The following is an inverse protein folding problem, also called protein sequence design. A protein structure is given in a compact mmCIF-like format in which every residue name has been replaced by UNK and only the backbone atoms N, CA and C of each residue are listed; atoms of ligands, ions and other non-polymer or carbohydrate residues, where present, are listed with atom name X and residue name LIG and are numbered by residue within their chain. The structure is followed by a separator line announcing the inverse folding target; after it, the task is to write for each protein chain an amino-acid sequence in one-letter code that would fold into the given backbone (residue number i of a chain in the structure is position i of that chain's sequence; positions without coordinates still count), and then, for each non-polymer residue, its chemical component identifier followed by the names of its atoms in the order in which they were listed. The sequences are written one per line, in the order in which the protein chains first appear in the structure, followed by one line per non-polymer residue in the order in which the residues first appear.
data_IF_100311530971
#
_entry.id   IF_100311530971
#
_cell.length_a   1.000
_cell.length_b   1.000
_cell.length_c   1.000
_cell.angle_alpha   90.00
_cell.angle_beta   90.00
_cell.angle_gamma   90.00
#
_symmetry.space_group_name_H-M   'P 1'
#
loop_
_entity.id
_entity.type
_entity.pdbx_description
1 polymer ?
#
# COMPACT_ATOMS: atom_id res chain seq x y z
N UNK A 1 20.68 0.85 -4.19
CA UNK A 1 19.71 1.54 -4.75
C UNK A 1 19.29 2.51 -3.80
N UNK A 2 19.00 3.69 -4.40
CA UNK A 2 18.65 5.14 -3.33
C UNK A 2 17.37 5.31 -3.78
N UNK A 3 16.44 5.80 -2.47
CA UNK A 3 15.12 5.73 -2.20
C UNK A 3 14.95 6.45 -3.74
N UNK A 4 15.23 7.97 -4.19
CA UNK A 4 15.02 8.84 -5.24
C UNK A 4 14.91 8.20 -6.35
N UNK A 5 15.91 7.25 -6.52
CA UNK A 5 16.03 6.20 -7.75
C UNK A 5 14.74 5.66 -7.99
N UNK A 6 13.89 4.69 -7.20
CA UNK A 6 12.80 4.46 -7.17
C UNK A 6 11.56 5.21 -7.19
N UNK A 7 11.93 6.47 -6.80
CA UNK A 7 10.50 7.01 -6.81
C UNK A 7 10.47 8.16 -8.05
N UNK A 8 11.88 8.12 -9.35
CA UNK A 8 11.82 8.56 -10.33
C UNK A 8 11.52 7.33 -11.20
N UNK A 9 11.84 6.10 -11.02
CA UNK A 9 11.11 5.09 -11.95
C UNK A 9 9.45 5.04 -11.91
N UNK A 10 8.44 5.28 -11.51
CA UNK A 10 6.99 4.92 -11.46
C UNK A 10 6.91 6.44 -11.78
N UNK A 11 5.49 5.96 -12.35
CA UNK A 11 4.54 6.88 -12.61
C UNK A 11 3.30 7.14 -11.36
N UNK A 12 3.19 8.69 -11.01
CA UNK A 12 2.56 9.14 -10.03
C UNK A 12 1.21 9.01 -10.25
N UNK A 13 -0.04 9.18 -9.42
CA UNK A 13 1.04 8.70 -7.92
C UNK A 13 1.46 7.44 -7.67
N UNK A 14 2.53 7.22 -6.70
CA UNK A 14 2.57 6.04 -6.00
C UNK A 14 1.81 5.77 -4.77
N UNK A 15 1.03 4.47 -5.03
CA UNK A 15 -0.09 4.51 -4.06
C UNK A 15 0.45 3.45 -3.15
N UNK A 16 0.62 2.84 -1.91
CA UNK A 16 1.35 1.64 -1.12
C UNK A 16 -0.25 1.08 -0.59
N UNK A 17 -0.23 -0.01 -0.56
CA UNK A 17 -0.92 -0.86 0.77
C UNK A 17 0.10 -1.39 1.52
N UNK A 18 0.19 -1.18 2.84
CA UNK A 18 0.37 -2.11 3.84
C UNK A 18 -0.88 -2.89 4.92
N UNK A 19 -0.42 -3.97 5.19
CA UNK A 19 -0.69 -4.77 5.97
C UNK A 19 -0.50 -5.82 7.04
N UNK A 20 -1.37 -6.41 7.45
CA UNK A 20 -0.31 -8.01 8.37
C UNK A 20 0.30 -9.22 7.24
N UNK A 21 0.93 -9.55 7.18
CA UNK A 21 1.84 -10.92 6.62
C UNK A 21 0.97 -12.22 7.33
N UNK A 22 -0.25 -12.44 8.55
CA UNK A 22 -0.63 -13.47 9.20
C UNK A 22 -2.03 -12.26 9.77
N UNK A 23 -2.93 -12.17 8.61
CA UNK A 23 -4.13 -11.09 9.27
C UNK A 23 -5.04 -12.33 10.44
N UNK A 24 -5.77 -11.29 10.75
CA UNK A 24 -6.65 -11.94 12.15
C UNK A 24 -7.58 -12.43 11.09
N UNK A 25 -8.47 -13.75 11.87
CA UNK A 25 -9.36 -14.22 11.64
C UNK A 25 -10.52 -13.74 10.94
N UNK A 26 -10.97 -12.30 11.37
CA UNK A 26 -11.79 -11.64 10.39
C UNK A 26 -11.46 -10.87 9.33
N UNK A 27 -10.25 -10.75 8.71
CA UNK A 27 -9.66 -10.16 8.11
C UNK A 27 -10.39 -10.59 6.80
N UNK A 28 -10.97 -9.09 6.12
CA UNK A 28 -11.87 -8.85 4.85
C UNK A 28 -10.99 -9.46 3.90
N UNK A 29 -10.34 -10.87 3.60
CA UNK A 29 -9.73 -11.18 2.35
C UNK A 29 -10.08 -10.57 0.75
N UNK A 30 -11.20 -11.10 0.97
CA UNK A 30 -12.43 -10.82 -0.15
C UNK A 30 -12.61 -8.91 -0.78
N UNK A 31 -12.60 -8.02 0.03
CA UNK A 31 -12.56 -6.87 0.06
C UNK A 31 -11.10 -6.28 0.02
N UNK A 32 -10.26 -6.92 -0.21
CA UNK A 32 -9.09 -6.24 -0.20
C UNK A 32 -8.18 -7.12 -1.46
N UNK A 33 -8.49 -7.95 -1.96
CA UNK A 33 -9.07 -8.41 -3.63
C UNK A 33 -9.47 -7.37 -4.35
N UNK A 34 -10.86 -6.90 -3.97
CA UNK A 34 -11.08 -5.32 -4.48
C UNK A 34 -10.82 -4.72 -4.59
N UNK A 35 -10.07 -4.21 -3.39
CA UNK A 35 -9.34 -2.74 -2.72
C UNK A 35 -8.70 -3.04 -4.29
N UNK A 36 -7.53 -4.10 -4.78
CA UNK A 36 -6.98 -4.11 -5.49
C UNK A 36 -6.78 -4.10 -7.08
N UNK A 37 -8.40 -4.45 -7.22
CA UNK A 37 -9.32 -4.41 -8.50
C UNK A 37 -8.77 -3.19 -8.48
N UNK A 38 -10.28 -2.54 -7.51
CA UNK A 38 -10.45 -0.76 -7.82
C UNK A 38 -9.63 0.36 -7.83
N UNK A 39 -8.31 0.15 -7.26
CA UNK A 39 -6.96 0.28 -7.17
C UNK A 39 -6.28 0.61 -8.61
N UNK A 40 -6.35 -0.72 -8.81
CA UNK A 40 -5.79 -0.78 -10.42
C UNK A 40 -6.79 0.12 -11.69
N UNK A 41 -8.08 -0.01 -11.07
CA UNK A 41 -8.71 0.43 -12.14
C UNK A 41 -8.88 1.82 -12.03
N UNK A 42 -8.57 2.58 -10.93
CA UNK A 42 -8.56 4.14 -10.95
C UNK A 42 -7.27 4.38 -11.69
N UNK A 43 -6.25 3.79 -11.11
CA UNK A 43 -4.72 4.38 -12.06
C UNK A 43 -4.48 4.07 -13.13
N UNK A 44 -5.36 3.39 -13.81
CA UNK A 44 -5.34 2.73 -15.92
C UNK A 44 -5.83 4.20 -16.15
N UNK A 45 -6.78 5.22 -15.84
CA UNK A 45 -7.61 6.29 -16.25
C UNK A 45 -6.56 7.42 -16.17
N UNK A 46 -5.84 7.43 -14.87
CA UNK A 46 -5.44 8.45 -14.54
C UNK A 46 -3.68 8.42 -14.63
N UNK A 47 -2.70 7.75 -14.64
CA UNK A 47 -1.26 7.28 -14.51
C UNK A 47 -1.28 7.26 -13.22
N UNK A 48 -0.46 6.41 -13.02
CA UNK A 48 -0.06 6.08 -11.18
C UNK A 48 0.93 4.38 -10.99
N UNK A 49 1.15 4.17 -9.84
CA UNK A 49 0.98 3.12 -9.70
C UNK A 49 1.32 2.64 -7.96
N UNK A 50 0.99 1.18 -8.52
CA UNK A 50 1.01 0.31 -6.75
C UNK A 50 1.78 -0.21 -6.22
N UNK A 51 1.97 -0.65 -4.98
CA UNK A 51 3.10 -1.20 -4.32
C UNK A 51 2.62 -1.95 -3.13
N UNK A 52 3.30 -2.82 -3.19
CA UNK A 52 2.82 -3.29 -1.45
C UNK A 52 4.58 -4.14 -1.08
N UNK A 53 4.51 -3.96 0.53
CA UNK A 53 5.93 -4.58 0.99
C UNK A 53 6.54 -5.87 0.89
N UNK A 54 6.04 -6.47 -0.49
CA UNK A 54 6.33 -8.25 -1.25
C UNK A 54 6.21 -8.96 0.63
N UNK A 55 5.12 -9.21 1.27
CA UNK A 55 4.81 -10.02 2.31
C UNK A 55 3.76 -10.50 1.93
N UNK A 56 3.38 -11.98 2.16
CA UNK A 56 2.48 -12.40 2.11
C UNK A 56 1.34 -11.72 3.09
N UNK A 57 -0.13 -12.56 2.84
CA UNK A 57 -1.37 -12.08 3.61
C UNK A 57 -1.65 -10.84 2.90
N UNK A 58 -2.40 -9.64 3.50
CA UNK A 58 -3.04 -8.06 3.00
C UNK A 58 -1.79 -7.91 1.48
N UNK A 59 -1.07 -7.70 1.51
CA UNK A 59 0.17 -7.43 0.57
C UNK A 59 -0.20 -8.46 -1.28
N UNK A 60 -0.51 -9.69 -0.80
CA UNK A 60 -1.06 -10.73 -2.00
C UNK A 60 -1.73 -10.60 -2.17
N UNK A 61 -2.90 -10.51 -1.55
CA UNK A 61 -4.40 -10.48 -1.69
C UNK A 61 -4.51 -9.48 -2.80
N UNK A 62 -4.19 -8.18 -2.22
CA UNK A 62 -4.53 -6.84 -2.98
C UNK A 62 -3.62 -7.23 -4.09
N UNK A 63 -2.50 -7.82 -4.12
CA UNK A 63 -2.25 -7.91 -5.52
C UNK A 63 -3.04 -8.77 -6.39
N UNK A 64 -3.12 -10.09 -6.33
CA UNK A 64 -4.23 -10.75 -6.25
C UNK A 64 -5.72 -9.92 -7.73
N UNK A 65 -5.75 -9.19 -7.22
CA UNK A 65 -7.11 -7.94 -6.84
C UNK A 65 -6.00 -7.29 -8.75
N UNK A 66 -5.46 -6.91 -8.42
CA UNK A 66 -4.92 -5.99 -9.33
C UNK A 66 -4.20 -6.71 -10.36
N UNK A 67 -4.00 -7.90 -10.52
CA UNK A 67 -3.86 -8.95 -11.53
C UNK A 67 -5.40 -9.77 -12.20
N UNK A 68 -6.27 -9.98 -11.45
CA UNK A 68 -7.69 -9.73 -12.14
C UNK A 68 -8.13 -9.20 -12.49
N UNK A 69 -7.95 -7.36 -12.41
CA UNK A 69 -7.99 -6.83 -13.29
C UNK A 69 -7.29 -6.67 -14.52
N UNK A 70 -5.87 -6.70 -14.15
CA UNK A 70 -5.16 -6.83 -15.95
C UNK A 70 -5.45 -7.65 -16.71
N UNK A 71 -5.87 -9.22 -16.58
CA UNK A 71 -6.51 -10.27 -16.99
C UNK A 71 -7.76 -9.85 -17.73
N UNK A 72 -8.68 -9.28 -16.86
CA UNK A 72 -9.73 -8.95 -17.61
C UNK A 72 -10.03 -7.92 -18.89
N UNK A 73 -8.69 -6.79 -18.49
CA UNK A 73 -8.63 -5.74 -19.70
C UNK A 73 -7.20 -5.59 -20.49
N UNK A 74 -6.23 -6.50 -20.65
CA UNK A 74 -5.29 -7.01 -21.19
C UNK A 74 -4.14 -5.90 -21.04
N UNK A 75 -4.09 -5.27 -19.35
CA UNK A 75 -3.16 -4.36 -19.45
C UNK A 75 -1.91 -4.65 -18.32
N UNK A 76 -1.39 -4.16 -18.47
CA UNK A 76 0.28 -4.18 -17.65
C UNK A 76 -0.44 -3.97 -16.18
N UNK A 77 0.34 -4.20 -14.80
CA UNK A 77 -0.35 -4.67 -13.88
C UNK A 77 0.18 -3.22 -12.92
N UNK A 78 1.34 -2.68 -13.76
CA UNK A 78 1.98 -0.63 -13.01
C UNK A 78 2.19 -0.72 -11.82
N UNK A 79 2.23 -1.94 -11.33
CA UNK A 79 2.76 -2.88 -9.67
C UNK A 79 4.24 -3.27 -9.49
N UNK A 80 4.78 -2.52 -7.90
CA UNK A 80 5.84 -3.04 -7.50
C UNK A 80 6.03 -3.52 -6.32
N UNK A 81 7.20 -4.89 -6.03
CA UNK A 81 7.05 -5.17 -4.42
C UNK A 81 8.51 -3.94 -3.96
N UNK A 82 8.31 -3.84 -2.88
CA UNK A 82 9.40 -2.93 -2.15
C UNK A 82 9.96 -4.04 -1.31
N UNK A 83 10.74 -4.38 -1.14
CA UNK A 83 11.36 -5.53 -0.42
C UNK A 83 13.22 -5.36 0.21
N UNK A 84 13.61 -5.53 0.96
CA UNK A 84 15.10 -5.71 1.62
C UNK A 84 15.91 -6.70 0.52
N UNK A 85 16.74 -6.04 0.79
CA UNK A 85 18.32 -6.81 0.06
C UNK A 85 19.09 -7.30 1.19
N UNK A 86 18.33 -8.81 1.79
CA UNK A 86 19.06 -9.23 3.07
C UNK A 86 20.61 -9.74 2.54
N UNK A 87 21.33 -8.82 3.12
CA UNK A 87 23.16 -8.76 2.80
C UNK A 87 23.54 -10.70 2.41
N UNK A 88 24.07 -11.09 1.94
CA UNK A 88 24.50 -11.78 0.55
C UNK A 88 23.46 -13.32 0.86
N UNK A 89 22.25 -12.87 0.95
CA UNK A 89 21.37 -13.83 0.87
C UNK A 89 19.60 -13.57 -0.26
N UNK A 90 19.81 -14.63 -1.27
CA UNK A 90 18.45 -13.69 -2.51
C UNK A 90 17.29 -14.10 -1.81
N UNK A 91 16.96 -13.77 -0.66
CA UNK A 91 15.51 -13.89 -0.03
C UNK A 91 15.00 -12.76 -1.04
N UNK A 92 13.61 -13.72 -2.15
CA UNK A 92 12.67 -12.91 -2.57
C UNK A 92 11.48 -12.72 -2.18
N UNK A 93 10.53 -12.10 -2.02
CA UNK A 93 9.06 -11.67 -2.09
C UNK A 93 8.48 -13.56 -2.51
N UNK A 94 6.83 -13.69 -1.68
CA UNK A 94 6.88 -15.56 -1.98
C UNK A 94 6.46 -15.37 -3.36
N UNK A 95 6.58 -16.94 -3.49
CA UNK A 95 6.33 -17.70 -4.96
C UNK A 95 5.19 -16.70 -5.62
N UNK A 96 4.19 -16.88 -4.53
CA UNK A 96 2.82 -16.90 -5.16
C UNK A 96 2.89 -15.26 -5.79
N UNK A 97 3.80 -13.88 -5.71
CA UNK A 97 3.39 -12.79 -6.20
C UNK A 97 4.19 -13.45 -7.73
N UNK A 98 5.05 -13.99 -7.88
CA UNK A 98 5.80 -14.40 -9.32
C UNK A 98 4.97 -15.21 -9.88
N UNK A 99 4.16 -16.51 -9.18
CA UNK A 99 2.80 -16.89 -10.14
C UNK A 99 1.96 -16.03 -10.75
N UNK A 100 1.21 -15.01 -10.20
CA UNK A 100 0.37 -14.09 -10.17
C UNK A 100 0.69 -13.23 -11.13
N UNK A 101 2.00 -12.78 -11.64
CA UNK A 101 2.61 -11.88 -12.44
C UNK A 101 2.98 -12.49 -13.73
N UNK A 102 2.87 -13.82 -13.54
CA UNK A 102 3.31 -14.72 -14.50
C UNK A 102 1.88 -15.38 -15.61
N UNK A 103 0.36 -15.22 -14.99
CA UNK A 103 -0.98 -15.25 -14.91
C UNK A 103 -0.75 -14.01 -16.24
N UNK A 104 -0.16 -12.85 -16.40
CA UNK A 104 0.00 -11.67 -17.40
C UNK A 104 1.14 -11.69 -18.31
N UNK A 105 1.50 -12.94 -18.21
CA UNK A 105 2.67 -12.92 -18.94
C UNK A 105 3.77 -12.01 -18.26
N UNK A 106 4.03 -11.83 -17.62
CA UNK A 106 5.17 -10.64 -16.97
C UNK A 106 5.74 -10.85 -15.94
N UNK A 107 7.27 -10.41 -15.72
CA UNK A 107 7.78 -10.81 -14.52
C UNK A 107 7.72 -9.64 -13.25
N UNK A 108 7.36 -10.31 -11.90
CA UNK A 108 7.35 -9.22 -10.86
C UNK A 108 8.30 -8.09 -10.98
N UNK A 109 8.43 -7.13 -10.70
CA UNK A 109 8.73 -5.92 -10.30
C UNK A 109 9.27 -6.03 -8.80
N UNK A 110 10.07 -6.04 -8.65
CA UNK A 110 11.29 -6.06 -6.94
C UNK A 110 12.36 -4.88 -7.23
N UNK A 111 12.02 -3.77 -6.31
CA UNK A 111 12.36 -2.79 -5.79
C UNK A 111 12.96 -2.93 -4.67
N UNK A 112 14.23 -3.31 -4.39
CA UNK A 112 15.08 -3.82 -3.50
C UNK A 112 15.74 -2.48 -2.24
N UNK A 113 15.58 -2.02 -1.13
CA UNK A 113 15.91 -0.87 -0.36
C UNK A 113 16.10 -1.55 1.06
N UNK A 114 17.22 -1.40 1.60
CA UNK A 114 17.78 -1.73 3.01
C UNK A 114 18.35 -2.87 2.65
N UNK A 115 18.93 -3.17 4.33
CA UNK A 115 19.60 -4.71 4.38
C UNK A 115 18.59 -5.54 4.86
N UNK A 116 17.59 -4.89 5.67
CA UNK A 116 16.87 -6.43 6.70
C UNK A 116 15.38 -5.32 6.62
N UNK A 117 14.49 -5.60 7.60
CA UNK A 117 13.11 -5.46 7.39
C UNK A 117 12.80 -4.49 8.18
N UNK A 118 13.54 -3.94 8.90
CA UNK A 118 13.74 -2.81 9.57
C UNK A 118 13.86 -1.58 8.48
N UNK A 119 14.62 -1.36 7.59
CA UNK A 119 15.48 -0.79 7.06
C UNK A 119 14.53 -0.70 5.63
N UNK A 120 13.47 -1.44 5.23
CA UNK A 120 12.47 -1.81 4.19
C UNK A 120 11.65 -0.99 5.03
N UNK A 121 11.15 -0.81 6.02
CA UNK A 121 9.43 -0.32 6.48
C UNK A 121 10.35 0.93 6.61
N UNK A 122 11.30 1.68 6.88
CA UNK A 122 11.91 3.50 6.88
C UNK A 122 11.91 3.46 5.57
N UNK A 123 11.14 2.91 4.62
CA UNK A 123 11.33 3.22 3.09
C UNK A 123 9.97 3.48 2.60
N UNK A 124 8.94 3.14 3.13
CA UNK A 124 7.92 2.57 2.65
C UNK A 124 7.04 4.02 2.74
N UNK A 125 6.68 4.66 3.81
CA UNK A 125 6.26 6.31 4.01
C UNK A 125 7.32 7.11 2.65
N UNK A 126 8.22 6.96 2.75
CA UNK A 126 9.04 7.79 1.59
C UNK A 126 8.81 7.55 -0.07
N UNK A 127 8.55 6.48 -0.28
CA UNK A 127 7.90 5.36 -1.67
C UNK A 127 6.68 6.08 -2.04
N UNK A 128 5.76 6.57 -0.82
CA UNK A 128 4.53 6.72 -1.44
C UNK A 128 4.01 8.11 -1.48
N UNK A 129 3.29 8.10 -2.38
CA UNK A 129 2.46 9.38 -2.05
C UNK A 129 1.08 8.98 -1.19
N UNK A 130 0.69 8.23 -1.48
CA UNK A 130 -0.48 7.99 -0.33
C UNK A 130 -0.05 6.61 0.26
N UNK A 131 -0.44 6.17 1.38
CA UNK A 131 -0.64 4.52 1.84
C UNK A 131 -2.71 4.38 2.17
N UNK A 132 -2.77 3.29 2.06
CA UNK A 132 -4.10 2.40 2.45
C UNK A 132 -3.53 1.11 3.56
N UNK A 133 -4.05 1.38 4.75
CA UNK A 133 -3.80 0.17 5.55
C UNK A 133 -5.03 -0.37 6.15
N UNK A 134 -4.44 -1.73 5.88
CA UNK A 134 -5.99 -3.02 6.30
C UNK A 134 -5.12 -3.81 6.98
N UNK A 135 -5.82 -4.12 8.09
CA UNK A 135 -5.71 -4.79 8.85
C UNK A 135 -4.19 -4.73 9.34
N UNK A 136 -3.29 -5.37 10.34
CA UNK A 136 -2.00 -5.47 10.85
C UNK A 136 -1.38 -5.96 11.64
N UNK A 137 -0.62 -5.70 11.88
CA UNK A 137 0.54 -5.94 13.49
C UNK A 137 0.90 -5.25 13.38
N UNK A 138 1.80 -5.12 14.64
CA UNK A 138 2.48 -4.08 15.51
C UNK A 138 3.78 -3.80 14.20
N UNK A 139 4.40 -4.45 13.33
CA UNK A 139 5.51 -4.25 12.59
C UNK A 139 4.59 -3.13 11.05
N UNK A 140 3.15 -3.39 10.81
CA UNK A 140 2.26 -2.46 10.22
C UNK A 140 2.01 -0.90 10.83
N UNK A 141 1.55 -1.32 11.99
CA UNK A 141 1.89 -0.05 12.74
C UNK A 141 2.67 0.97 12.84
N UNK A 142 3.93 0.47 13.18
CA UNK A 142 5.61 1.15 12.95
C UNK A 142 5.50 1.49 11.06
N UNK A 143 4.81 0.87 10.05
CA UNK A 143 4.97 1.23 9.34
C UNK A 143 4.44 2.74 9.23
N UNK A 144 3.23 2.05 9.26
CA UNK A 144 2.03 3.79 9.30
C UNK A 144 2.17 4.74 10.13
N UNK A 145 2.60 4.79 11.07
CA UNK A 145 3.16 5.86 12.54
C UNK A 145 4.91 6.35 11.46
N UNK A 146 4.98 6.12 10.97
CA UNK A 146 6.26 6.67 10.49
C UNK A 146 6.10 7.27 8.95
N UNK A 147 5.05 6.60 8.41
CA UNK A 147 4.54 7.42 6.94
C UNK A 147 3.76 8.66 7.58
N UNK A 148 3.25 8.44 8.44
CA UNK A 148 2.63 9.83 8.92
C UNK A 148 4.16 10.80 9.54
N UNK A 149 5.00 10.69 9.92
CA UNK A 149 5.84 11.21 10.19
C UNK A 149 6.72 11.78 8.89
N UNK A 150 6.34 11.36 7.96
CA UNK A 150 6.62 11.42 6.66
C UNK A 150 5.63 12.37 5.81
N UNK A 151 5.21 13.19 6.65
CA UNK A 151 3.53 14.11 6.34
C UNK A 151 2.82 13.09 4.82
N UNK A 152 3.19 11.82 4.55
CA UNK A 152 2.04 11.33 3.73
C UNK A 152 0.73 10.51 4.89
N UNK A 153 -0.35 10.74 3.45
CA UNK A 153 -1.89 10.98 3.49
C UNK A 153 -2.05 9.14 4.08
N UNK A 154 -2.76 8.87 5.34
CA UNK A 154 -2.47 7.13 5.06
C UNK A 154 -4.09 7.20 5.24
N UNK A 155 -4.96 6.15 3.95
CA UNK A 155 -6.21 6.03 4.15
C UNK A 155 -6.50 4.22 5.13
N UNK A 156 -7.47 4.46 6.29
CA UNK A 156 -7.61 3.62 7.14
C UNK A 156 -8.98 2.61 6.87
N UNK A 157 -8.57 1.28 6.17
CA UNK A 157 -10.01 0.46 6.31
C UNK A 157 -11.00 0.00 7.69
N UNK A 158 -11.66 1.08 8.33
CA UNK A 158 -12.58 0.77 9.28
C UNK A 158 -12.99 -0.60 9.55
N UNK A 159 -12.93 -1.27 10.71
CA UNK A 159 -13.28 -2.66 11.16
C UNK A 159 -11.96 -3.94 10.64
N UNK A 160 -11.35 -3.35 9.89
CA UNK A 160 -10.32 -4.64 9.28
C UNK A 160 -9.27 -4.93 9.99
N UNK A 161 -9.66 -4.78 11.25
CA UNK A 161 -8.95 -5.07 12.50
C UNK A 161 -7.16 -4.56 12.93
N UNK A 162 -6.60 -5.19 13.58
CA UNK A 162 -4.90 -5.15 14.16
C UNK A 162 -4.73 -3.25 13.63
N UNK A 163 -3.61 -3.61 13.00
CA UNK A 163 -3.00 -1.67 13.15
C UNK A 163 -3.73 -0.78 12.61
N UNK A 164 -4.88 -1.32 12.12
CA UNK A 164 -5.91 -0.51 11.35
C UNK A 164 -6.63 0.57 12.41
N UNK A 165 -7.72 0.01 12.73
CA UNK A 165 -7.85 0.18 14.28
C UNK A 165 -7.46 0.73 15.58
N UNK A 166 -6.46 0.06 15.68
CA UNK A 166 -5.32 1.17 16.80
C UNK A 166 -5.08 2.39 16.33
N UNK A 167 -4.69 2.44 14.24
CA UNK A 167 -4.46 3.78 14.34
C UNK A 167 -5.54 4.75 14.43
N UNK A 168 -6.26 3.67 13.98
CA UNK A 168 -7.97 4.85 14.00
C UNK A 168 -8.30 5.59 15.72
N UNK A 169 -8.32 4.33 16.50
CA UNK A 169 -8.47 4.53 17.93
C UNK A 169 -7.41 5.82 18.29
N UNK A 170 -6.25 5.51 18.56
CA UNK A 170 -5.17 7.44 18.41
C UNK A 170 -5.77 8.08 17.92
N UNK A 171 -6.45 8.22 16.09
CA UNK A 171 -6.92 9.44 16.11
C UNK A 171 -8.06 10.05 16.34
N UNK A 172 -8.98 9.01 16.67
CA UNK A 172 -10.16 9.61 17.63
C UNK A 172 -10.12 9.72 18.91
N UNK A 173 -8.57 9.15 19.98
CA UNK A 173 -8.39 10.04 20.91
C UNK A 173 -8.90 8.77 22.26
N UNK A 174 -8.95 7.30 21.60
CA UNK A 174 -9.83 6.70 22.14
C UNK A 174 -8.43 5.94 22.90
N UNK A 175 -7.31 5.87 22.54
CA UNK A 175 -5.89 5.64 23.17
C UNK A 175 -4.91 6.68 23.00
N UNK A 176 -3.87 6.75 23.67
CA UNK A 176 -3.28 7.60 23.99
C UNK A 176 -2.16 7.78 22.60
N UNK A 177 -2.00 9.00 22.74
CA UNK A 177 -0.95 9.41 21.53
C UNK A 177 0.38 8.81 21.71
N UNK A 178 1.05 8.30 20.63
CA UNK A 178 2.32 8.11 21.10
C UNK A 178 3.41 9.02 21.40
N UNK A 179 4.58 9.27 21.94
CA UNK A 179 5.23 10.50 22.30
C UNK A 179 6.21 11.29 21.73
N UNK A 180 5.16 11.21 20.44
CA UNK A 180 6.35 12.18 19.10
C UNK A 180 4.77 13.00 17.92
N UNK A 181 5.25 14.16 17.85
CA UNK A 181 4.29 14.79 17.13
C UNK A 181 4.26 14.09 16.02
N UNK A 182 2.39 13.82 15.44
CA UNK A 182 2.14 12.82 14.63
C UNK A 182 0.58 13.89 14.49
N UNK A 183 0.56 14.08 13.24
CA UNK A 183 -0.24 15.10 12.47
C UNK A 183 -1.37 13.82 11.84
N UNK A 184 -2.47 14.01 12.92
CA UNK A 184 -3.41 13.30 12.65
C UNK A 184 -4.47 13.71 12.05
N UNK A 185 -4.13 14.62 11.28
CA UNK A 185 -5.39 15.17 10.02
C UNK A 185 -4.96 14.61 9.05
N UNK A 186 -3.66 13.78 8.24
CA UNK A 186 -3.13 13.24 7.52
C UNK A 186 -4.51 11.34 7.47
N UNK A 187 -5.03 11.13 8.80
CA UNK A 187 -5.16 9.45 8.46
C UNK A 187 -6.88 9.79 8.17
N UNK A 188 -7.36 9.07 7.02
CA UNK A 188 -8.42 9.27 6.42
C UNK A 188 -8.99 8.16 6.76
N UNK A 189 -10.36 7.93 8.07
CA UNK A 189 -11.04 7.12 7.99
C UNK A 189 -11.89 6.83 6.94
N UNK A 190 -12.12 5.65 6.19
CA UNK A 190 -12.83 4.77 5.48
C UNK A 190 -13.66 3.88 5.96
N UNK A 191 -14.95 3.43 5.48
CA UNK A 191 -15.96 2.74 5.66
C UNK A 191 -16.17 1.50 4.96
N UNK A 192 -15.55 1.94 3.62
CA UNK A 192 -15.31 0.89 2.62
C UNK A 192 -14.41 1.43 1.37
N UNK A 193 -14.38 0.24 0.47
CA UNK A 193 -13.91 0.22 -0.73
C UNK A 193 -13.76 1.69 -1.69
N UNK A 194 -15.21 1.84 -1.55
CA UNK A 194 -15.41 3.13 -2.52
C UNK A 194 -15.46 4.61 -1.99
N UNK A 195 -15.74 4.46 -0.34
CA UNK A 195 -14.90 5.70 0.14
C UNK A 195 -13.35 5.88 -0.04
N UNK A 196 -12.10 5.24 -0.17
CA UNK A 196 -11.10 4.92 -0.05
C UNK A 196 -10.56 5.57 -2.13
N UNK A 197 -11.50 4.49 -2.92
CA UNK A 197 -11.22 5.08 -4.13
C UNK A 197 -11.60 6.55 -4.52
N UNK A 198 -12.99 6.71 -3.75
CA UNK A 198 -13.48 8.27 -3.87
C UNK A 198 -12.53 9.34 -3.34
N UNK A 199 -11.50 9.55 -2.11
CA UNK A 199 -10.75 9.80 -1.45
C UNK A 199 -9.76 10.08 -2.66
N UNK A 200 -8.73 9.19 -2.65
CA UNK A 200 -8.04 8.95 -4.22
C UNK A 200 -8.26 9.72 -5.11
N UNK A 201 -9.21 9.47 -5.54
CA UNK A 201 -9.46 10.12 -6.80
C UNK A 201 -9.84 11.66 -6.64
N UNK A 202 -10.67 11.67 -5.90
CA UNK A 202 -10.46 13.28 -5.42
C UNK A 202 -9.13 13.65 -5.48
N UNK A 203 -7.73 13.30 -4.22
CA UNK A 203 -6.51 13.98 -4.24
C UNK A 203 -6.25 13.99 -5.33
N UNK A 204 -6.06 13.02 -5.75
CA UNK A 204 -4.96 13.06 -7.22
C UNK A 204 -5.69 13.40 -8.55
N UNK A 205 -6.51 13.27 -8.79
CA UNK A 205 -7.24 12.89 -10.22
C UNK A 205 -8.61 13.81 -10.67
N UNK A 206 -8.93 14.46 -9.49
CA UNK A 206 -9.98 15.56 -9.73
C UNK A 206 -9.59 17.10 -10.09
N UNK A 207 -8.94 17.24 -10.82
CA UNK A 207 -8.03 18.45 -11.00
C UNK A 207 -8.40 18.60 -12.81
N UNK A 208 -9.46 17.81 -13.44
CA UNK A 208 -10.43 18.32 -14.65
C UNK A 208 -11.56 19.73 -14.04
N UNK A 209 -11.10 20.59 -13.63
CA UNK A 209 -12.09 21.86 -13.52
C UNK A 209 -11.10 23.15 -12.86
N UNK A 210 -9.64 23.50 -13.24
CA UNK A 210 -9.25 24.80 -13.00
C UNK A 210 -8.48 24.72 -14.16
N UNK A 211 -8.80 25.45 -14.97
CA UNK A 211 -8.32 25.96 -16.34
C UNK A 211 -7.05 26.56 -16.25
N UNK A 212 -6.23 26.16 -16.50
CA UNK A 212 -4.59 27.11 -16.55
C UNK A 212 -4.41 27.00 -18.41
#
# INVERSE_FOLDING_TARGET
MVLEEITRKYEYPILGIIGATVPSEDYPEDETVELGYRLRELIQENNGTLFTGGVSGVGLDFYRGVIDYCKRNGVDDKFFCLFPNFDGTEVNPPEEYYELANEINKQLSVERFGRDMEQRRMAVGPVADSLVLVNGSSGTLDEAIRSLAYEKSLITLKNSGGAADIILDIKEGRLPRPDFPLNLDLIQPAKSIDEIVDYLSSLYFNKQGVNQ
#
